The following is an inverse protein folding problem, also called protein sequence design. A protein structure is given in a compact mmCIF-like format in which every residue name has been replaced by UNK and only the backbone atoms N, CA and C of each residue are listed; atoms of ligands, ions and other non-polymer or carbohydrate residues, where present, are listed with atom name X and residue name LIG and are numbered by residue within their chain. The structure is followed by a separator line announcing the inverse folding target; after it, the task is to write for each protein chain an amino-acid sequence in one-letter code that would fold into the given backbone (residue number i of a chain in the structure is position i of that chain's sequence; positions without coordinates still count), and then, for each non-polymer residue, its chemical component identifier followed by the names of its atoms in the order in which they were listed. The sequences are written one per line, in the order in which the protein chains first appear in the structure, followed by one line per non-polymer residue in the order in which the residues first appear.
data_IF_586520184082
#
_entry.id   IF_586520184082
#
_cell.length_a   1.000
_cell.length_b   1.000
_cell.length_c   1.000
_cell.angle_alpha   90.00
_cell.angle_beta   90.00
_cell.angle_gamma   90.00
#
_symmetry.space_group_name_H-M   'P 1'
#
loop_
_entity.id
_entity.type
_entity.pdbx_description
1 polymer ?
#
# COMPACT_ATOMS: atom_id res chain seq x y z
N UNK A 1 -26.50 -29.51 16.27
CA UNK A 1 -25.31 -30.63 16.04
C UNK A 1 -24.98 -30.34 14.45
N UNK A 2 -25.53 -30.35 13.49
CA UNK A 2 -25.74 -30.94 12.18
C UNK A 2 -24.93 -28.51 11.85
N UNK A 3 -25.56 -28.17 12.17
CA UNK A 3 -25.87 -26.26 12.03
C UNK A 3 -24.34 -25.67 12.63
N UNK A 4 -23.38 -26.08 12.84
CA UNK A 4 -22.19 -25.69 13.70
C UNK A 4 -21.24 -26.44 12.97
N UNK A 5 -21.30 -27.50 12.62
CA UNK A 5 -20.27 -27.96 11.48
C UNK A 5 -20.09 -27.19 10.61
N UNK A 6 -21.51 -27.11 10.22
CA UNK A 6 -21.69 -26.24 8.02
C UNK A 6 -20.83 -24.52 8.60
N UNK A 7 -21.37 -24.11 9.67
CA UNK A 7 -20.51 -22.59 9.92
C UNK A 7 -19.20 -22.92 10.13
N UNK A 8 -18.45 -24.22 10.67
CA UNK A 8 -17.30 -23.90 10.58
C UNK A 8 -16.52 -24.40 9.69
N UNK A 9 -17.04 -25.55 8.91
CA UNK A 9 -16.60 -25.72 7.33
C UNK A 9 -16.47 -24.51 6.27
N UNK A 10 -17.86 -23.80 6.82
CA UNK A 10 -17.78 -22.39 5.52
C UNK A 10 -16.55 -21.35 6.14
N UNK A 11 -16.22 -21.92 7.35
CA UNK A 11 -15.12 -20.24 8.15
C UNK A 11 -14.03 -21.00 7.92
N UNK A 12 -13.65 -21.79 7.69
CA UNK A 12 -12.37 -22.72 7.08
C UNK A 12 -11.97 -22.60 5.89
N UNK A 13 -13.16 -22.38 5.24
CA UNK A 13 -13.44 -22.63 3.31
C UNK A 13 -12.50 -20.55 2.96
N UNK A 14 -13.19 -20.01 3.95
CA UNK A 14 -12.96 -18.96 3.75
C UNK A 14 -11.55 -18.65 3.94
N UNK A 15 -10.85 -19.07 5.20
CA UNK A 15 -9.35 -18.63 5.59
C UNK A 15 -8.74 -19.07 4.64
N UNK A 16 -8.93 -20.63 3.89
CA UNK A 16 -7.74 -20.83 3.23
C UNK A 16 -7.81 -20.34 2.16
N UNK A 17 -9.08 -19.35 1.67
CA UNK A 17 -8.90 -18.32 0.49
C UNK A 17 -8.13 -16.93 0.84
N UNK A 18 -8.08 -16.53 2.47
CA UNK A 18 -7.35 -15.78 3.21
C UNK A 18 -5.94 -16.41 3.21
N UNK A 19 -5.18 -17.49 3.29
CA UNK A 19 -3.68 -17.88 3.34
C UNK A 19 -3.38 -17.90 2.42
N UNK A 20 -4.11 -17.51 0.79
CA UNK A 20 -3.26 -17.55 -0.42
C UNK A 20 -2.67 -16.46 -0.75
N UNK A 21 -3.52 -15.32 -0.10
CA UNK A 21 -3.06 -14.21 -0.10
C UNK A 21 -2.50 -13.62 0.76
N UNK A 22 -2.17 -13.82 2.26
CA UNK A 22 -1.27 -13.32 3.28
C UNK A 22 -1.09 -14.33 4.19
N UNK A 23 0.63 -14.56 4.13
CA UNK A 23 1.26 -16.02 4.94
C UNK A 23 1.17 -15.95 6.29
N UNK A 24 0.32 -15.07 7.04
CA UNK A 24 0.49 -14.90 8.55
C UNK A 24 -0.61 -15.25 9.34
N UNK A 25 -1.42 -16.06 9.04
CA UNK A 25 -3.07 -16.16 9.50
C UNK A 25 -2.14 -17.40 10.56
N UNK A 26 -1.57 -18.12 9.92
CA UNK A 26 -1.45 -19.51 10.57
C UNK A 26 -0.94 -19.83 11.73
N UNK A 27 0.35 -18.86 12.07
CA UNK A 27 0.61 -18.51 13.33
C UNK A 27 -0.33 -17.84 14.47
N UNK A 28 -1.19 -17.15 14.12
CA UNK A 28 -2.37 -16.46 14.92
C UNK A 28 -3.51 -16.98 15.15
N UNK A 29 -3.77 -18.15 14.93
CA UNK A 29 -4.47 -18.84 15.60
C UNK A 29 -4.07 -20.17 16.74
N UNK A 30 -2.78 -20.36 16.53
CA UNK A 30 -1.90 -21.31 17.65
C UNK A 30 -1.73 -20.46 19.25
N UNK A 31 -2.20 -19.05 19.31
CA UNK A 31 -1.88 -18.16 19.83
C UNK A 31 -3.24 -18.09 20.49
N UNK A 32 -4.26 -18.33 20.04
CA UNK A 32 -5.61 -17.81 20.90
C UNK A 32 -6.18 -19.70 21.35
N UNK A 33 -6.03 -20.79 21.01
CA UNK A 33 -5.86 -22.03 21.49
C UNK A 33 -5.46 -22.25 22.68
N UNK A 34 -4.54 -21.60 23.01
CA UNK A 34 -3.77 -21.84 24.20
C UNK A 34 -4.26 -21.03 25.56
N UNK A 35 -5.01 -19.92 25.82
CA UNK A 35 -5.04 -18.64 26.72
C UNK A 35 -6.75 -18.99 27.29
N UNK A 36 -6.81 -19.78 28.28
CA UNK A 36 -8.46 -19.74 29.30
C UNK A 36 -8.40 -18.78 30.02
N UNK A 37 -7.99 -17.63 29.41
CA UNK A 37 -8.45 -16.61 30.40
C UNK A 37 -9.23 -15.32 29.17
N UNK A 38 -10.71 -14.93 29.59
CA UNK A 38 -11.22 -14.05 28.96
C UNK A 38 -10.43 -12.69 29.02
N UNK A 39 -10.06 -12.37 29.97
CA UNK A 39 -9.27 -11.28 29.72
C UNK A 39 -7.95 -11.29 28.46
N UNK A 40 -7.65 -12.39 28.23
CA UNK A 40 -6.44 -12.10 27.72
C UNK A 40 -7.05 -12.21 25.90
N UNK A 41 -8.75 -12.77 25.85
CA UNK A 41 -8.94 -12.68 24.70
C UNK A 41 -9.86 -11.77 24.11
N UNK A 42 -9.72 -10.60 24.99
CA UNK A 42 -10.02 -9.02 24.96
C UNK A 42 -9.04 -8.65 24.65
N UNK A 43 -7.95 -8.73 24.99
CA UNK A 43 -6.58 -8.31 24.87
C UNK A 43 -6.01 -8.47 23.18
N UNK A 44 -6.24 -9.78 23.07
CA UNK A 44 -5.88 -10.14 21.68
C UNK A 44 -6.30 -9.65 20.59
N UNK A 45 -7.90 -9.51 20.79
CA UNK A 45 -8.95 -8.99 20.23
C UNK A 45 -8.62 -7.48 19.72
N UNK A 46 -8.49 -6.71 20.57
CA UNK A 46 -7.80 -5.30 20.72
C UNK A 46 -6.89 -5.27 19.52
N UNK A 47 -5.83 -5.70 20.04
CA UNK A 47 -4.65 -5.94 19.03
C UNK A 47 -4.99 -6.16 17.72
N UNK A 48 -5.52 -7.59 17.49
CA UNK A 48 -5.75 -7.76 15.84
C UNK A 48 -7.00 -6.43 15.49
N UNK A 49 -7.87 -5.69 15.82
CA UNK A 49 -8.29 -4.73 15.44
C UNK A 49 -7.12 -3.60 15.20
N UNK A 50 -6.64 -3.42 15.85
CA UNK A 50 -5.55 -2.18 15.75
C UNK A 50 -4.25 -2.77 14.48
N UNK A 51 -4.21 -3.89 14.29
CA UNK A 51 -3.54 -4.46 13.54
C UNK A 51 -3.80 -4.21 11.80
N UNK A 52 -5.69 -4.87 12.21
CA UNK A 52 -6.27 -4.62 10.49
C UNK A 52 -6.41 -3.01 10.09
N UNK A 53 -6.26 -2.35 11.18
CA UNK A 53 -6.59 -0.50 11.00
C UNK A 53 -5.61 -0.24 10.29
N UNK A 54 -4.46 -0.78 11.18
CA UNK A 54 -2.84 -0.31 10.62
C UNK A 54 -2.59 -0.60 8.81
N UNK A 55 -3.18 -2.13 9.38
CA UNK A 55 -2.81 -2.70 7.32
C UNK A 55 -3.57 -1.92 6.44
N UNK A 56 -4.69 -1.89 6.72
CA UNK A 56 -5.62 -1.00 5.77
C UNK A 56 -5.41 0.42 5.41
N UNK A 57 -4.80 0.65 7.02
CA UNK A 57 -4.00 2.28 6.15
C UNK A 57 -2.67 2.49 5.17
N UNK A 58 -2.07 1.48 5.75
CA UNK A 58 -0.95 1.26 5.15
C UNK A 58 -0.55 0.89 3.36
N UNK A 59 -2.26 -0.23 3.62
CA UNK A 59 -2.33 -0.57 1.72
C UNK A 59 -2.79 0.55 1.16
N UNK A 60 -3.56 1.29 1.56
CA UNK A 60 -4.24 2.44 1.15
C UNK A 60 -3.53 3.82 0.98
N UNK A 61 -2.53 4.10 1.82
CA UNK A 61 -0.97 4.83 1.71
C UNK A 61 -0.38 4.16 0.22
N UNK A 62 0.04 3.08 0.25
CA UNK A 62 0.22 2.24 -0.62
C UNK A 62 -0.21 1.99 -2.46
N UNK A 63 -1.83 1.86 -2.27
CA UNK A 63 -2.10 1.76 -3.22
C UNK A 63 -2.23 3.59 -3.69
N UNK A 64 -2.57 4.52 -3.04
CA UNK A 64 -3.00 5.74 -3.40
C UNK A 64 -1.43 6.70 -3.93
N UNK A 65 -0.10 5.91 -3.47
CA UNK A 65 1.44 6.01 -4.24
C UNK A 65 1.68 5.44 -5.53
N UNK A 66 1.23 4.07 -5.63
CA UNK A 66 1.28 3.49 -6.53
C UNK A 66 0.37 4.39 -8.08
N UNK A 67 -0.89 4.37 -7.70
CA UNK A 67 -1.70 5.75 -8.27
C UNK A 67 -1.23 7.04 -8.61
N UNK A 68 -0.76 7.44 -7.86
CA UNK A 68 -0.14 9.32 -7.53
C UNK A 68 1.52 8.82 -8.92
N UNK A 69 1.94 7.59 -8.87
CA UNK A 69 3.11 7.75 -9.58
C UNK A 69 3.29 7.41 -10.68
N UNK A 70 1.77 6.52 -11.33
CA UNK A 70 1.35 6.00 -12.48
C UNK A 70 0.91 7.24 -13.32
N UNK A 71 0.34 8.79 -12.21
CA UNK A 71 0.15 9.87 -12.78
C UNK A 71 0.85 10.76 -13.11
N UNK A 72 2.73 10.41 -12.30
CA UNK A 72 3.51 11.35 -12.53
C UNK A 72 4.29 10.99 -14.17
N UNK A 73 4.13 9.44 -14.33
CA UNK A 73 4.52 9.16 -15.69
C UNK A 73 3.50 9.53 -16.95
N UNK A 74 2.41 9.42 -16.69
CA UNK A 74 1.83 10.25 -17.93
C UNK A 74 2.21 11.81 -17.98
N UNK A 75 2.37 12.53 -16.65
CA UNK A 75 2.86 13.84 -17.15
C UNK A 75 3.90 14.21 -17.36
N UNK A 76 4.90 13.51 -16.97
CA UNK A 76 5.99 13.54 -18.07
C UNK A 76 6.03 13.33 -19.24
N UNK A 77 5.00 12.27 -20.12
CA UNK A 77 4.85 12.11 -21.61
C UNK A 77 4.61 13.07 -21.93
N UNK A 78 4.04 13.84 -21.30
CA UNK A 78 3.36 15.73 -22.20
C UNK A 78 4.68 16.45 -22.34
N UNK A 79 5.39 15.91 -21.55
CA UNK A 79 6.73 16.95 -21.98
C UNK A 79 7.76 16.80 -23.12
N UNK A 80 7.56 17.97 -23.65
CA UNK A 80 8.26 17.89 -25.30
C UNK A 80 9.60 17.64 -25.37
N UNK A 81 10.29 16.39 -25.75
CA UNK A 81 11.29 16.47 -26.23
C UNK A 81 11.92 15.50 -25.35
N UNK A 82 11.30 15.27 -23.91
CA UNK A 82 11.39 13.98 -22.96
C UNK A 82 11.75 13.00 -23.53
N UNK A 83 13.30 12.74 -23.53
CA UNK A 83 13.92 10.88 -23.72
C UNK A 83 12.86 9.52 -23.20
N UNK A 84 12.84 8.49 -23.26
CA UNK A 84 12.55 7.39 -22.27
C UNK A 84 13.63 7.67 -20.63
N UNK A 85 15.00 7.64 -21.16
CA UNK A 85 15.70 7.43 -19.88
C UNK A 85 15.11 8.77 -19.26
N UNK A 86 15.29 9.87 -19.50
CA UNK A 86 14.87 10.87 -18.43
C UNK A 86 13.91 10.80 -17.71
N UNK A 87 12.81 10.54 -18.48
CA UNK A 87 11.56 9.94 -17.59
C UNK A 87 11.82 8.98 -16.68
N UNK A 88 12.70 8.05 -16.88
CA UNK A 88 12.58 6.83 -16.37
C UNK A 88 13.95 7.15 -14.96
N UNK A 89 15.05 8.38 -15.10
CA UNK A 89 15.60 9.11 -14.11
C UNK A 89 14.88 10.17 -12.85
N UNK A 90 13.98 10.64 -13.73
CA UNK A 90 12.79 11.49 -13.29
C UNK A 90 11.96 11.05 -12.28
N UNK A 91 11.11 10.10 -13.02
CA UNK A 91 10.60 8.91 -11.70
C UNK A 91 10.72 8.37 -11.09
N UNK A 92 12.26 8.10 -10.96
CA UNK A 92 13.39 7.42 -9.93
C UNK A 92 13.08 8.42 -8.94
N UNK A 93 13.69 9.43 -9.15
CA UNK A 93 13.87 10.67 -8.08
C UNK A 93 12.30 10.89 -7.52
N UNK A 94 11.47 11.08 -8.06
CA UNK A 94 10.52 11.32 -7.31
C UNK A 94 9.21 10.45 -6.65
N UNK A 95 9.14 8.91 -7.54
CA UNK A 95 8.43 7.94 -7.23
C UNK A 95 8.76 7.54 -5.63
N UNK A 96 9.58 7.86 -4.25
CA UNK A 96 9.64 7.44 -3.15
C UNK A 96 9.44 8.16 -2.58
N UNK A 97 9.18 9.34 -2.98
CA UNK A 97 8.67 10.69 -2.00
C UNK A 97 7.62 11.23 -2.27
N UNK A 98 6.60 10.73 -1.34
CA UNK A 98 5.00 11.46 -2.06
C UNK A 98 5.19 13.08 -1.72
N UNK A 99 5.86 13.90 -0.82
CA UNK A 99 6.06 15.32 -0.99
C UNK A 99 6.38 15.61 -2.30
N UNK A 100 7.40 15.05 -2.82
CA UNK A 100 7.74 15.44 -4.50
C UNK A 100 6.82 15.16 -5.74
N UNK A 101 5.92 13.76 -5.38
CA UNK A 101 5.18 13.46 -5.89
C UNK A 101 4.28 15.04 -6.01
N UNK A 102 3.40 15.10 -4.73
CA UNK A 102 2.28 16.08 -4.53
C UNK A 102 2.72 17.57 -5.05
N UNK A 103 3.87 17.68 -4.73
CA UNK A 103 4.68 19.09 -5.56
C UNK A 103 4.30 19.03 -6.61
N UNK A 104 4.79 18.24 -7.51
CA UNK A 104 4.75 18.04 -9.52
C UNK A 104 3.61 17.89 -9.41
N UNK A 105 2.69 17.35 -9.27
CA UNK A 105 1.52 16.99 -9.70
C UNK A 105 0.48 18.34 -9.13
N UNK A 106 1.13 18.72 -8.21
CA UNK A 106 0.15 20.74 -7.95
C UNK A 106 0.81 21.92 -9.11
N UNK A 107 2.42 21.64 -9.69
CA UNK A 107 2.41 22.67 -10.52
C UNK A 107 1.85 23.01 -11.56
N UNK A 108 1.38 23.87 -12.44
CA UNK A 108 1.17 24.22 -13.63
C UNK A 108 2.28 23.25 -14.55
N UNK A 109 1.71 23.46 -16.17
CA UNK A 109 2.75 22.39 -17.13
C UNK A 109 4.19 23.69 -17.03
N UNK A 110 4.46 24.34 -17.27
CA UNK A 110 5.56 25.16 -17.45
C UNK A 110 6.51 25.75 -16.33
N UNK A 111 5.94 25.45 -15.27
CA UNK A 111 6.79 25.19 -14.02
C UNK A 111 7.08 24.02 -14.14
N UNK A 112 6.65 23.40 -14.03
CA UNK A 112 6.65 21.63 -14.14
C UNK A 112 8.08 21.50 -14.80
N UNK A 113 7.48 21.41 -16.22
CA UNK A 113 8.60 21.60 -17.51
C UNK A 113 10.20 21.90 -16.27
N UNK A 114 10.07 23.60 -16.11
CA UNK A 114 11.46 24.16 -15.85
C UNK A 114 12.11 23.19 -14.49
N UNK A 115 10.99 22.56 -13.73
CA UNK A 115 11.61 21.61 -12.51
C UNK A 115 12.20 20.51 -12.63
N UNK A 116 11.67 19.46 -14.02
CA UNK A 116 11.73 18.55 -14.15
C UNK A 116 13.60 18.51 -14.85
N UNK A 117 13.23 19.98 -15.46
CA UNK A 117 14.88 19.92 -16.08
C UNK A 117 15.81 20.37 -14.85
N UNK A 118 15.35 21.10 -14.29
CA UNK A 118 16.87 21.18 -12.88
C UNK A 118 16.47 19.79 -12.36
N UNK A 119 16.11 19.07 -11.86
CA UNK A 119 16.08 17.60 -11.38
C UNK A 119 16.99 16.81 -12.24
N UNK A 120 16.99 16.82 -13.78
CA UNK A 120 17.68 16.36 -14.69
C UNK A 120 19.07 16.52 -14.81
N UNK A 121 19.51 18.55 -14.71
CA UNK A 121 21.14 18.77 -14.75
C UNK A 121 21.34 18.65 -13.32
N UNK A 122 20.61 18.03 -12.24
CA UNK A 122 20.92 17.98 -11.03
C UNK A 122 21.44 19.56 -10.31
N UNK A 123 20.71 19.93 -10.15
CA UNK A 123 20.51 21.48 -9.45
C UNK A 123 19.35 21.29 -8.18
N UNK A 124 18.45 19.79 -7.53
CA UNK A 124 18.06 19.94 -6.81
C UNK A 124 17.86 18.35 -6.58
#
# INVERSE_FOLDING_TARGET
MAYIYWLFSSFIAIFNLCDYLLPFSSLHLQLLMVIPNQTSIEIVLKIQEMLMSLMATKLGDEHDLAEATARVFEELEKIPNMTMDDSLRVGSLIAYDQQKIHFFLSLPDHPRHAWVAMLLNGHI
#
